data_IF_529396221608
#
_entry.id   IF_529396221608
#
_cell.length_a   1.000
_cell.length_b   1.000
_cell.length_c   1.000
_cell.angle_alpha   90.00
_cell.angle_beta   90.00
_cell.angle_gamma   90.00
#
_symmetry.space_group_name_H-M   'P 1'
#
loop_
_entity.id
_entity.type
_entity.pdbx_description
1 polymer ?
#
# COMPACT_ATOMS: atom_id res chain seq x y z
N UNK A 1 -18.44 -60.57 23.70
CA UNK A 1 -18.28 -59.42 24.00
C UNK A 1 -17.14 -58.98 23.21
N UNK A 2 -16.71 -58.28 22.41
CA UNK A 2 -16.02 -56.88 22.32
C UNK A 2 -15.58 -56.01 23.06
N UNK A 3 -14.48 -55.93 23.97
CA UNK A 3 -14.08 -54.96 24.58
C UNK A 3 -13.45 -53.87 23.56
N UNK A 4 -13.66 -52.94 23.68
CA UNK A 4 -13.48 -51.97 23.05
C UNK A 4 -11.82 -51.58 23.29
N UNK A 5 -10.45 -51.76 22.73
CA UNK A 5 -9.30 -52.03 22.89
C UNK A 5 -8.62 -50.58 22.69
N UNK A 6 -9.46 -49.10 22.66
CA UNK A 6 -8.99 -47.91 23.42
C UNK A 6 -9.86 -47.14 24.41
N UNK A 7 -10.28 -48.34 24.93
CA UNK A 7 -10.99 -48.02 26.80
C UNK A 7 -9.93 -47.19 27.31
N UNK A 8 -8.52 -48.00 27.54
CA UNK A 8 -7.34 -47.07 28.53
C UNK A 8 -6.81 -46.27 27.55
N UNK A 9 -7.31 -45.45 26.59
CA UNK A 9 -7.35 -43.84 26.48
C UNK A 9 -7.91 -43.17 26.96
N UNK A 10 -9.25 -43.71 27.81
CA UNK A 10 -10.12 -42.60 28.22
C UNK A 10 -9.66 -41.64 29.50
N UNK A 11 -8.87 -42.12 30.20
CA UNK A 11 -7.49 -41.58 31.35
C UNK A 11 -6.66 -40.75 30.64
N UNK A 12 -6.71 -40.77 29.31
CA UNK A 12 -5.53 -39.97 28.77
C UNK A 12 -5.79 -38.18 29.21
N UNK A 13 -5.76 -37.24 29.79
CA UNK A 13 -5.67 -36.16 30.56
C UNK A 13 -4.79 -35.49 28.93
N UNK A 14 -5.88 -34.82 28.09
CA UNK A 14 -4.73 -33.85 27.63
C UNK A 14 -4.42 -33.37 27.88
N UNK A 15 -2.79 -32.97 27.46
CA UNK A 15 -1.18 -32.30 28.56
C UNK A 15 -1.93 -30.93 28.17
N UNK A 16 -1.56 -30.06 29.24
CA UNK A 16 -1.81 -28.68 28.59
C UNK A 16 -0.93 -28.29 27.84
N UNK A 17 -1.84 -27.81 27.00
CA UNK A 17 -1.40 -26.75 25.54
C UNK A 17 -0.10 -26.11 26.58
N UNK A 18 1.18 -26.89 25.84
CA UNK A 18 2.12 -25.73 25.97
C UNK A 18 2.68 -25.05 24.96
N UNK A 19 2.53 -23.42 25.71
CA UNK A 19 2.78 -22.43 24.59
C UNK A 19 3.80 -22.79 23.91
N UNK A 20 4.21 -23.00 22.66
CA UNK A 20 4.72 -22.88 21.66
C UNK A 20 5.90 -21.59 21.61
N UNK A 21 6.99 -21.46 21.02
CA UNK A 21 7.81 -19.91 20.37
C UNK A 21 6.39 -19.40 19.37
N UNK A 22 6.27 -20.15 18.44
CA UNK A 22 5.20 -20.06 17.33
C UNK A 22 3.71 -19.52 17.65
N UNK A 23 3.32 -19.60 19.09
CA UNK A 23 2.02 -19.15 19.86
C UNK A 23 2.69 -17.43 19.91
N UNK A 24 3.66 -17.29 20.37
CA UNK A 24 4.45 -16.11 20.67
C UNK A 24 4.46 -15.13 19.63
N UNK A 25 4.99 -15.95 18.77
CA UNK A 25 5.03 -15.35 17.24
C UNK A 25 3.68 -14.32 16.62
N UNK A 26 2.59 -15.44 16.56
CA UNK A 26 1.30 -15.35 15.91
C UNK A 26 0.39 -14.21 17.18
N UNK A 27 0.35 -14.42 18.40
CA UNK A 27 0.34 -13.56 19.25
C UNK A 27 0.69 -11.93 19.30
N UNK A 28 2.16 -11.92 18.83
CA UNK A 28 2.64 -10.63 18.22
C UNK A 28 2.19 -10.21 17.04
N UNK A 29 2.14 -10.86 15.78
CA UNK A 29 1.58 -10.35 14.54
C UNK A 29 0.05 -10.28 14.64
N UNK A 30 -0.89 -11.27 15.84
CA UNK A 30 -2.06 -10.39 15.93
C UNK A 30 -1.93 -8.63 16.50
N UNK A 31 -1.44 -8.73 17.44
CA UNK A 31 -1.18 -7.86 18.29
C UNK A 31 -0.81 -6.31 17.17
N UNK A 32 0.11 -6.30 17.01
CA UNK A 32 0.25 -5.57 15.90
C UNK A 32 -1.01 -5.39 14.53
N UNK A 33 -1.22 -5.89 14.17
CA UNK A 33 -2.20 -6.01 13.19
C UNK A 33 -3.22 -5.18 13.54
N UNK A 34 -3.66 -6.00 15.01
CA UNK A 34 -4.77 -4.80 15.66
C UNK A 34 -4.76 -3.15 15.88
N UNK A 35 -3.36 -2.84 15.78
CA UNK A 35 -2.86 -1.61 16.43
C UNK A 35 -3.00 -1.00 14.90
N UNK A 36 -2.51 -1.70 13.84
CA UNK A 36 -2.62 -1.01 12.47
C UNK A 36 -3.89 -0.66 12.21
N UNK A 37 -4.90 -1.97 12.24
CA UNK A 37 -6.36 -1.66 12.23
C UNK A 37 -6.73 -0.19 12.83
N UNK A 38 -6.82 0.21 14.09
CA UNK A 38 -7.18 1.07 15.36
C UNK A 38 -6.74 2.27 14.79
N UNK A 39 -5.64 2.26 14.62
CA UNK A 39 -4.44 3.52 14.31
C UNK A 39 -5.18 3.84 12.75
N UNK A 40 -5.44 3.23 11.81
CA UNK A 40 -5.99 3.30 10.42
C UNK A 40 -7.65 4.12 11.00
N UNK A 41 -7.93 3.46 11.19
CA UNK A 41 -9.56 3.85 11.74
C UNK A 41 -10.25 5.03 12.68
N UNK A 42 -9.15 5.32 13.65
CA UNK A 42 -8.60 6.62 14.20
C UNK A 42 -8.37 7.52 13.45
N UNK A 43 -7.82 7.35 12.37
CA UNK A 43 -7.30 8.48 11.10
C UNK A 43 -8.34 8.63 10.24
N UNK A 44 -9.22 7.94 9.64
CA UNK A 44 -10.34 7.48 8.83
C UNK A 44 -11.64 8.00 10.07
N UNK A 45 -11.67 8.44 11.14
CA UNK A 45 -12.97 9.02 11.97
C UNK A 45 -12.33 10.29 12.31
N UNK A 46 -11.51 10.93 12.37
CA UNK A 46 -10.29 12.04 12.22
C UNK A 46 -11.07 12.95 11.28
N UNK A 47 -10.79 12.65 9.75
CA UNK A 47 -10.51 13.14 8.39
C UNK A 47 -12.30 13.06 8.18
N UNK A 48 -12.94 11.78 8.33
CA UNK A 48 -14.28 11.73 7.57
C UNK A 48 -15.47 12.80 8.10
N UNK A 49 -15.19 13.62 9.55
CA UNK A 49 -16.16 14.48 9.37
C UNK A 49 -17.53 14.05 8.98
N UNK A 50 -18.49 14.93 8.54
CA UNK A 50 -19.97 15.18 8.41
C UNK A 50 -19.72 14.75 6.76
N UNK A 51 -18.40 14.85 6.11
CA UNK A 51 -18.62 14.80 4.35
C UNK A 51 -17.40 13.71 4.01
N UNK A 52 -17.89 13.67 2.36
CA UNK A 52 -16.71 12.48 1.86
C UNK A 52 -15.33 12.92 1.90
N UNK A 53 -14.52 12.25 2.18
CA UNK A 53 -12.92 12.79 2.13
C UNK A 53 -12.54 13.33 0.20
N UNK A 54 -11.76 13.86 0.39
CA UNK A 54 -11.84 14.59 -1.07
C UNK A 54 -10.12 14.82 -0.82
N UNK A 55 -9.10 14.19 -2.01
CA UNK A 55 -7.89 14.02 -1.94
C UNK A 55 -7.22 15.27 -2.43
N UNK A 56 -7.31 16.81 -1.69
CA UNK A 56 -6.80 17.97 -2.05
C UNK A 56 -5.23 18.03 -1.20
N UNK A 57 -4.34 19.24 -1.62
CA UNK A 57 -2.81 18.88 -1.20
C UNK A 57 -3.38 19.12 0.95
N UNK A 58 -3.68 19.69 0.83
CA UNK A 58 -4.00 19.83 2.36
C UNK A 58 -4.37 18.87 3.15
N UNK A 59 -5.58 17.81 2.77
CA UNK A 59 -6.00 16.73 3.28
C UNK A 59 -4.95 15.37 3.03
N UNK A 60 -3.95 15.82 1.67
CA UNK A 60 -3.25 14.36 1.28
C UNK A 60 -1.91 14.82 2.65
N UNK A 61 -1.39 15.78 2.86
CA UNK A 61 -0.38 16.33 3.39
C UNK A 61 -0.89 15.81 5.14
N UNK A 62 -1.84 15.89 5.88
CA UNK A 62 -2.68 16.20 6.98
C UNK A 62 -2.68 14.56 6.97
N UNK A 63 -3.25 13.80 6.59
CA UNK A 63 -3.59 12.68 6.38
C UNK A 63 -2.51 11.49 6.39
N UNK A 64 -1.59 11.85 5.67
CA UNK A 64 -0.18 11.45 5.63
C UNK A 64 0.77 11.77 6.85
N UNK A 65 0.58 12.69 7.41
CA UNK A 65 0.97 13.15 8.70
C UNK A 65 0.65 12.98 9.87
N UNK A 66 -0.43 11.86 9.94
CA UNK A 66 -1.26 11.14 11.14
C UNK A 66 -0.63 10.00 11.30
N UNK A 67 -0.83 9.37 9.66
CA UNK A 67 -0.28 8.15 9.78
C UNK A 67 1.17 7.76 10.11
N UNK A 68 1.73 8.78 9.02
CA UNK A 68 3.30 8.92 9.54
C UNK A 68 3.24 8.90 11.50
N UNK A 69 2.83 9.66 12.04
CA UNK A 69 2.73 9.45 13.70
C UNK A 69 2.26 7.88 14.04
N UNK A 70 0.90 7.68 13.54
CA UNK A 70 0.83 6.45 14.52
C UNK A 70 1.88 4.97 13.82
N UNK A 71 2.54 4.91 12.56
CA UNK A 71 3.28 3.98 12.63
C UNK A 71 4.29 4.23 12.95
N UNK A 72 4.69 5.25 13.32
CA UNK A 72 6.50 5.19 13.84
C UNK A 72 6.01 5.33 15.83
N UNK A 73 5.09 4.89 16.10
CA UNK A 73 4.74 4.95 17.38
C UNK A 73 4.83 3.21 17.95
N UNK A 74 5.19 2.38 17.24
CA UNK A 74 6.00 0.96 16.89
C UNK A 74 6.54 0.26 15.77
N UNK A 75 7.15 -1.32 16.39
CA UNK A 75 7.62 -1.71 15.44
C UNK A 75 6.69 -2.74 14.72
N UNK A 76 6.72 -3.11 13.35
CA UNK A 76 6.19 -4.02 12.66
C UNK A 76 7.25 -4.26 11.84
N UNK A 77 6.72 -5.46 10.66
CA UNK A 77 7.66 -6.15 9.61
C UNK A 77 6.63 -5.64 8.15
N UNK A 78 7.38 -6.20 7.23
CA UNK A 78 6.50 -5.99 5.68
C UNK A 78 5.72 -7.00 5.58
N UNK A 79 5.52 -8.33 6.48
CA UNK A 79 4.20 -9.06 6.46
C UNK A 79 3.47 -8.52 7.40
N UNK A 80 3.61 -7.74 8.62
CA UNK A 80 2.31 -7.33 8.84
C UNK A 80 1.44 -6.16 8.12
N UNK A 81 2.40 -5.22 7.20
CA UNK A 81 2.00 -4.82 6.40
C UNK A 81 1.03 -5.13 5.60
N UNK A 82 1.59 -6.56 4.70
CA UNK A 82 0.83 -7.62 3.81
C UNK A 82 0.05 -7.96 4.32
N UNK A 83 -0.27 -8.64 5.71
CA UNK A 83 -1.54 -8.83 6.64
C UNK A 83 -2.88 -7.86 7.02
N UNK A 84 -2.27 -6.31 7.39
CA UNK A 84 -3.13 -5.26 7.16
C UNK A 84 -3.13 -5.43 6.09
N UNK A 85 -2.98 -4.86 4.80
CA UNK A 85 -3.45 -5.00 3.19
C UNK A 85 -4.37 -6.20 2.74
N UNK A 86 -4.12 -7.33 3.47
CA UNK A 86 -5.46 -8.29 3.18
C UNK A 86 -6.09 -8.14 4.09
N UNK A 87 -6.64 -7.54 5.59
CA UNK A 87 -7.48 -7.86 6.11
C UNK A 87 -8.28 -6.48 5.95
N UNK A 88 -7.82 -5.39 5.55
CA UNK A 88 -8.57 -4.14 5.01
C UNK A 88 -8.83 -4.17 3.72
N UNK A 89 -8.50 -4.94 2.51
CA UNK A 89 -9.21 -5.34 1.21
C UNK A 89 -10.11 -6.20 1.38
N UNK A 90 -10.36 -7.48 2.00
CA UNK A 90 -10.57 -8.39 2.16
C UNK A 90 -11.72 -8.41 3.19
N UNK A 91 -11.53 -7.13 4.36
CA UNK A 91 -13.03 -6.46 4.90
C UNK A 91 -14.09 -6.36 4.20
N UNK A 92 -15.38 -6.87 4.73
CA UNK A 92 -16.83 -5.69 5.35
C UNK A 92 -17.00 -4.74 5.88
N UNK A 93 -15.86 -3.98 6.44
CA UNK A 93 -15.61 -3.11 7.16
C UNK A 93 -15.90 -1.67 6.42
N UNK A 94 -17.03 -0.82 6.76
CA UNK A 94 -16.94 0.28 5.83
C UNK A 94 -15.65 0.77 6.27
N UNK A 95 -14.84 1.18 7.19
CA UNK A 95 -14.06 2.33 7.80
C UNK A 95 -12.95 1.96 6.35
N UNK A 96 -12.93 0.80 6.41
CA UNK A 96 -11.76 0.66 4.86
C UNK A 96 -12.01 0.69 3.55
N UNK A 97 -13.84 1.17 3.33
CA UNK A 97 -14.24 1.93 2.15
C UNK A 97 -13.42 3.43 1.45
N UNK A 98 -12.87 4.04 2.38
CA UNK A 98 -11.90 5.26 2.04
C UNK A 98 -10.68 4.69 1.67
N UNK A 99 -10.26 4.46 0.19
CA UNK A 99 -9.34 4.17 -0.48
C UNK A 99 -8.16 4.83 -0.40
N UNK A 100 -8.48 6.40 -0.41
CA UNK A 100 -7.99 7.85 -0.65
C UNK A 100 -6.87 7.66 0.94
N UNK A 101 -7.22 7.24 2.35
CA UNK A 101 -6.51 7.64 2.88
C UNK A 101 -5.85 6.37 3.43
N UNK A 102 -6.28 5.10 2.72
CA UNK A 102 -5.73 4.08 3.22
C UNK A 102 -4.75 3.77 2.42
N UNK A 103 -4.54 4.37 1.19
CA UNK A 103 -3.51 4.26 0.01
C UNK A 103 -2.29 5.18 0.67
N UNK A 104 -2.56 6.25 1.41
CA UNK A 104 -1.39 7.35 2.05
C UNK A 104 -1.32 6.48 3.34
N UNK A 105 -1.84 5.81 4.26
CA UNK A 105 -1.45 4.99 5.18
C UNK A 105 -0.59 3.61 5.04
N UNK A 106 -0.71 2.90 3.98
CA UNK A 106 -0.21 2.08 3.50
C UNK A 106 1.03 2.20 3.15
N UNK A 107 1.55 3.94 2.26
CA UNK A 107 2.30 4.93 1.46
C UNK A 107 3.41 4.94 3.20
N UNK A 108 2.72 5.46 4.37
CA UNK A 108 3.46 5.69 5.55
C UNK A 108 4.38 4.39 5.77
N UNK A 109 3.07 3.16 5.74
CA UNK A 109 4.05 1.87 6.37
C UNK A 109 5.36 1.70 5.47
N UNK A 110 5.25 1.49 4.20
CA UNK A 110 6.48 1.58 3.54
C UNK A 110 7.89 2.69 3.62
N UNK A 111 6.79 3.31 4.13
CA UNK A 111 8.70 4.89 4.25
C UNK A 111 8.83 4.47 5.47
N UNK A 112 8.32 4.05 6.82
CA UNK A 112 8.55 3.73 7.98
C UNK A 112 9.20 2.08 8.32
N UNK A 113 9.35 1.58 7.24
CA UNK A 113 9.59 -0.16 7.44
C UNK A 113 11.19 -0.24 7.04
N UNK A 114 11.24 -1.15 8.12
CA UNK A 114 13.37 -1.36 8.54
C UNK A 114 13.54 -1.75 6.66
N UNK A 115 12.47 -2.60 6.22
CA UNK A 115 12.88 -3.48 4.75
C UNK A 115 12.48 -2.13 3.73
N UNK A 116 13.45 -1.95 2.98
CA UNK A 116 13.62 -1.03 1.80
C UNK A 116 12.35 -1.75 0.76
N UNK A 117 12.21 -3.25 0.78
CA UNK A 117 11.56 -3.55 -0.28
C UNK A 117 9.90 -4.50 0.36
N UNK A 118 8.83 -4.00 -0.68
CA UNK A 118 7.33 -4.22 -0.23
C UNK A 118 6.66 -4.40 -1.12
N UNK A 119 6.00 -6.01 -1.25
CA UNK A 119 5.72 -6.05 -2.07
C UNK A 119 3.53 -6.55 -1.88
N UNK A 120 3.18 -6.01 -2.52
CA UNK A 120 1.69 -6.16 -2.49
C UNK A 120 0.62 -6.97 -3.87
N UNK A 121 -0.12 -8.16 -3.24
CA UNK A 121 -0.49 -8.67 -3.63
C UNK A 121 -2.09 -8.54 -4.23
N UNK A 122 -2.80 -7.60 -4.64
CA UNK A 122 -3.71 -7.18 -5.34
C UNK A 122 -4.75 -7.94 -6.56
N UNK A 123 -3.94 -8.84 -6.98
CA UNK A 123 -4.58 -9.73 -8.05
C UNK A 123 -6.19 -10.71 -7.54
N UNK A 124 -6.68 -10.81 -8.80
CA UNK A 124 -8.20 -11.16 -8.15
C UNK A 124 -8.87 -10.10 -7.45
N UNK A 125 -9.13 -8.70 -7.36
CA UNK A 125 -9.75 -8.21 -6.54
C UNK A 125 -10.25 -6.71 -7.46
N UNK A 126 -11.23 -6.16 -7.46
CA UNK A 126 -11.57 -4.86 -8.39
C UNK A 126 -11.44 -3.87 -7.32
N UNK A 127 -10.27 -4.02 -6.68
CA UNK A 127 -9.93 -2.98 -6.30
C UNK A 127 -8.99 -1.64 -7.06
N UNK A 128 -9.17 -0.50 -6.24
CA UNK A 128 -8.61 0.42 -7.30
C UNK A 128 -7.69 1.55 -6.14
N UNK A 129 -6.97 0.88 -5.43
CA UNK A 129 -6.13 1.86 -4.12
C UNK A 129 -5.61 2.80 -4.65
N UNK A 130 -5.69 4.13 -4.44
CA UNK A 130 -5.16 5.54 -5.04
C UNK A 130 -3.72 5.70 -4.30
N UNK A 131 -3.36 6.51 -4.40
CA UNK A 131 -2.20 7.31 -3.94
C UNK A 131 -1.17 6.68 -3.05
N UNK A 132 -1.18 5.55 -3.28
CA UNK A 132 -0.23 4.41 -2.80
C UNK A 132 1.62 5.28 -3.39
N UNK A 133 2.56 5.13 -2.86
CA UNK A 133 3.56 4.77 -3.25
C UNK A 133 3.79 6.76 -2.48
N UNK A 134 3.21 7.41 -2.24
CA UNK A 134 3.48 8.83 -1.56
C UNK A 134 4.71 8.82 -1.37
N UNK A 135 5.33 9.73 -1.80
CA UNK A 135 6.95 10.27 -1.10
C UNK A 135 7.77 8.77 -1.10
N UNK A 136 7.32 8.18 -1.86
CA UNK A 136 8.79 7.14 -2.24
C UNK A 136 9.88 7.48 -2.15
N UNK A 137 11.09 7.21 -1.02
CA UNK A 137 12.59 7.76 -1.02
C UNK A 137 13.42 6.34 -1.53
N UNK A 138 14.48 7.50 -1.62
CA UNK A 138 15.37 6.83 -2.67
C UNK A 138 15.82 5.24 -2.46
N UNK A 139 16.23 4.44 -2.48
CA UNK A 139 16.46 2.79 -2.58
C UNK A 139 15.11 2.05 -2.26
N UNK A 140 13.74 2.90 -1.94
CA UNK A 140 12.56 1.96 -1.49
C UNK A 140 12.82 1.18 -3.58
N UNK A 141 12.04 0.06 -2.89
CA UNK A 141 10.93 -0.82 -3.87
C UNK A 141 10.05 -1.47 -3.59
N UNK A 142 8.90 -0.55 -4.14
CA UNK A 142 6.92 -0.82 -4.18
C UNK A 142 7.27 -1.96 -5.48
N UNK A 143 6.59 -3.35 -5.29
CA UNK A 143 6.09 -3.97 -6.24
C UNK A 143 4.39 -4.71 -5.73
N UNK A 144 3.63 -4.05 -7.15
CA UNK A 144 2.51 -4.21 -7.15
C UNK A 144 2.02 -5.37 -8.01
N UNK A 145 1.49 -6.34 -7.91
CA UNK A 145 0.95 -6.92 -8.64
C UNK A 145 -0.20 -6.70 -8.44
N UNK A 146 -1.84 -6.36 -9.41
CA UNK A 146 -2.55 -5.76 -9.46
C UNK A 146 -2.82 -4.46 -9.96
N UNK A 147 -4.32 -4.06 -9.77
CA UNK A 147 -4.55 -2.47 -10.40
C UNK A 147 -4.72 -1.48 -8.83
N UNK A 148 -4.35 -0.21 -9.30
CA UNK A 148 -4.51 0.92 -8.39
C UNK A 148 -4.49 1.97 -8.97
N UNK A 149 -5.26 2.88 -8.13
CA UNK A 149 -6.40 3.94 -8.54
C UNK A 149 -5.52 5.37 -9.10
N UNK A 150 -5.87 6.38 -8.36
CA UNK A 150 -5.58 8.12 -9.62
C UNK A 150 -4.45 8.25 -8.53
N UNK A 151 -3.30 8.85 -8.84
CA UNK A 151 -1.81 9.60 -7.63
C UNK A 151 -0.89 8.61 -6.99
N UNK A 152 -1.10 7.45 -7.51
CA UNK A 152 -0.15 6.48 -7.72
C UNK A 152 1.18 7.03 -7.95
N UNK A 153 1.74 7.31 -6.78
CA UNK A 153 3.79 7.87 -6.92
C UNK A 153 3.55 9.34 -6.36
N UNK A 154 2.59 10.20 -6.43
CA UNK A 154 2.79 11.31 -6.40
C UNK A 154 3.06 11.67 -5.20
N UNK A 155 4.32 13.19 -5.57
CA UNK A 155 5.37 13.59 -4.71
C UNK A 155 6.93 12.56 -4.31
N UNK A 156 6.63 11.62 -5.62
CA UNK A 156 8.09 10.59 -5.66
C UNK A 156 9.10 11.24 -4.93
N UNK A 157 10.07 11.30 -4.18
CA UNK A 157 11.59 11.23 -4.22
C UNK A 157 12.75 10.83 -5.12
N UNK A 158 12.16 9.13 -4.50
CA UNK A 158 13.44 8.52 -5.43
C UNK A 158 12.99 7.32 -5.30
N UNK A 159 13.76 5.68 -5.49
CA UNK A 159 13.24 4.41 -5.17
C UNK A 159 12.49 4.23 -6.68
N UNK A 160 11.57 2.80 -6.72
CA UNK A 160 11.44 2.40 -7.81
C UNK A 160 9.91 1.79 -7.44
N UNK A 161 8.66 2.15 -8.18
CA UNK A 161 7.58 1.88 -7.91
C UNK A 161 6.95 0.50 -9.65
N UNK A 162 6.61 -0.74 -9.03
CA UNK A 162 6.39 -1.61 -10.36
C UNK A 162 5.08 -1.87 -10.16
N UNK A 163 3.92 -1.36 -10.99
CA UNK A 163 2.58 -2.04 -10.82
C UNK A 163 2.57 -2.70 -12.25
N UNK A 164 1.68 -4.12 -12.06
CA UNK A 164 1.59 -5.26 -13.27
C UNK A 164 0.24 -4.90 -13.95
N UNK A 165 -0.36 -4.04 -13.14
CA UNK A 165 -2.28 -3.66 -13.79
C UNK A 165 -2.20 -2.85 -14.02
N UNK A 166 -3.13 -1.96 -14.06
CA UNK A 166 -3.72 -0.57 -14.45
C UNK A 166 -3.53 0.12 -12.99
N UNK A 167 -3.11 1.67 -13.57
CA UNK A 167 -3.26 3.21 -12.60
C UNK A 167 -4.27 4.01 -13.27
N UNK A 168 -4.54 4.85 -12.73
CA UNK A 168 -5.80 6.09 -12.60
C UNK A 168 -4.85 7.10 -12.86
N UNK A 169 -5.13 8.31 -13.17
CA UNK A 169 -4.79 9.87 -13.40
C UNK A 169 -3.71 10.12 -12.21
N UNK A 170 -3.08 10.96 -13.19
CA UNK A 170 -2.01 12.07 -12.25
C UNK A 170 -0.95 10.86 -11.80
N UNK A 171 -0.59 9.77 -12.22
CA UNK A 171 0.98 8.76 -12.26
C UNK A 171 1.94 9.67 -12.03
N UNK A 172 2.47 9.91 -10.93
CA UNK A 172 3.74 10.53 -10.73
C UNK A 172 3.39 11.40 -10.85
N UNK A 173 2.79 12.32 -10.56
CA UNK A 173 2.36 13.93 -10.15
C UNK A 173 3.38 13.81 -9.42
N UNK A 174 3.74 15.70 -9.27
CA UNK A 174 5.03 15.92 -8.45
C UNK A 174 6.23 15.32 -8.14
N UNK A 175 6.44 14.32 -8.94
CA UNK A 175 7.99 13.85 -8.25
C UNK A 175 8.67 13.86 -9.01
N UNK A 176 10.20 14.28 -8.31
CA UNK A 176 11.43 15.10 -8.17
C UNK A 176 12.37 13.95 -8.55
N UNK A 177 11.88 12.71 -8.29
CA UNK A 177 13.39 11.61 -8.52
C UNK A 177 12.89 10.34 -8.53
N UNK A 178 13.39 8.93 -8.99
CA UNK A 178 12.94 7.61 -8.92
C UNK A 178 12.63 7.36 -10.41
N UNK A 179 12.07 5.97 -10.19
CA UNK A 179 11.71 5.18 -11.50
C UNK A 179 9.74 4.73 -11.16
N UNK A 180 9.12 4.75 -11.87
CA UNK A 180 7.41 4.48 -11.77
C UNK A 180 7.10 3.97 -13.32
N UNK A 181 7.16 2.40 -13.07
CA UNK A 181 6.70 1.35 -13.70
C UNK A 181 5.46 0.83 -14.29
N UNK A 182 4.77 1.03 -15.40
CA UNK A 182 3.28 0.69 -15.23
C UNK A 182 3.18 -0.51 -16.49
N UNK A 183 2.66 -1.99 -16.17
CA UNK A 183 2.73 -2.87 -17.68
C UNK A 183 1.57 -2.79 -18.30
N UNK A 184 0.53 -2.30 -17.55
CA UNK A 184 -0.93 -1.61 -17.96
C UNK A 184 -1.16 -0.39 -18.40
N UNK A 185 -3.22 -0.18 -18.45
CA UNK A 185 -2.85 1.21 -18.77
C UNK A 185 -3.06 2.32 -17.46
N UNK A 186 -2.52 3.52 -18.26
CA UNK A 186 -2.68 4.56 -17.42
C UNK A 186 -3.41 5.45 -17.78
N UNK A 187 -3.95 6.62 -16.57
CA UNK A 187 -5.13 7.66 -17.28
C UNK A 187 -4.33 9.02 -17.56
N UNK A 188 -5.13 9.79 -17.21
CA UNK A 188 -4.45 10.85 -17.82
C UNK A 188 -3.48 12.03 -16.88
N UNK A 189 -3.05 12.82 -17.36
CA UNK A 189 -2.24 13.61 -16.50
C UNK A 189 -0.39 13.51 -16.19
N UNK A 190 -0.14 12.26 -16.52
CA UNK A 190 1.35 11.51 -16.26
C UNK A 190 1.82 12.24 -16.32
N UNK A 191 2.92 12.46 -14.83
CA UNK A 191 3.74 13.26 -14.43
C UNK A 191 3.23 14.65 -14.58
N UNK A 192 2.53 15.13 -14.48
CA UNK A 192 1.66 16.49 -13.62
C UNK A 192 2.59 17.32 -12.94
N UNK A 193 3.62 18.37 -13.20
CA UNK A 193 4.10 18.98 -12.08
C UNK A 193 5.42 17.92 -11.80
N UNK A 194 5.59 16.84 -12.59
CA UNK A 194 7.06 16.57 -12.11
C UNK A 194 8.63 17.16 -12.47
N UNK A 195 9.62 17.26 -11.72
CA UNK A 195 10.66 17.77 -11.44
C UNK A 195 11.69 16.95 -11.62
N UNK A 196 11.50 15.95 -12.35
CA UNK A 196 12.75 14.79 -11.38
C UNK A 196 11.98 13.54 -11.81
N UNK A 197 13.18 12.48 -12.77
CA UNK A 197 12.73 10.59 -12.33
C UNK A 197 11.97 10.41 -13.80
N UNK A 198 12.04 9.05 -13.94
CA UNK A 198 11.46 8.46 -15.39
C UNK A 198 9.94 7.61 -14.64
N UNK A 199 8.91 7.73 -15.92
CA UNK A 199 7.97 7.42 -15.58
C UNK A 199 7.49 6.39 -17.18
N UNK A 200 7.12 4.89 -17.05
CA UNK A 200 7.59 4.13 -17.98
C UNK A 200 5.90 3.41 -17.88
N UNK A 201 5.10 3.40 -19.37
CA UNK A 201 3.78 3.06 -19.46
C UNK A 201 3.58 1.86 -20.37
N UNK A 202 3.63 1.06 -20.30
CA UNK A 202 3.68 -0.11 -21.52
C UNK A 202 1.79 -0.54 -22.08
N UNK A 203 1.14 -0.28 -21.55
CA UNK A 203 -0.42 -0.10 -22.17
C UNK A 203 -0.85 1.08 -22.46
N UNK A 204 -1.89 1.02 -22.93
CA UNK A 204 -2.71 2.41 -23.34
C UNK A 204 -2.00 3.98 -22.34
N UNK A 205 -1.93 4.77 -22.59
CA UNK A 205 -2.16 6.04 -21.66
C UNK A 205 -2.65 7.05 -21.83
N UNK A 206 -3.38 7.91 -20.91
CA UNK A 206 -4.70 8.96 -21.27
C UNK A 206 -3.62 10.15 -21.92
N UNK A 207 -2.62 10.14 -21.60
CA UNK A 207 -1.57 11.78 -22.27
C UNK A 207 -1.01 11.98 -20.67
N UNK A 208 -0.12 12.88 -21.29
CA UNK A 208 1.17 13.13 -20.17
C UNK A 208 0.62 14.64 -19.65
N UNK A 209 0.84 15.03 -18.88
CA UNK A 209 0.24 16.25 -17.85
C UNK A 209 1.20 17.39 -18.12
N UNK A 210 1.74 18.49 -17.58
CA UNK A 210 2.68 19.33 -17.86
C UNK A 210 3.83 19.16 -16.77
N UNK A 211 4.59 18.36 -17.28
CA UNK A 211 5.71 18.00 -16.29
C UNK A 211 6.53 19.10 -16.38
N UNK A 212 7.90 19.26 -15.66
CA UNK A 212 8.66 20.93 -15.54
C UNK A 212 10.32 19.92 -16.44
N UNK A 213 10.38 18.63 -15.29
CA UNK A 213 11.71 17.93 -16.32
C UNK A 213 11.36 16.63 -15.82
N UNK A 214 12.50 15.63 -16.27
CA UNK A 214 12.65 14.24 -16.27
C UNK A 214 11.90 13.55 -17.61
N UNK A 215 11.45 12.33 -17.60
CA UNK A 215 11.71 11.57 -18.65
C UNK A 215 10.11 10.75 -18.76
N UNK A 216 9.11 10.38 -19.74
CA UNK A 216 8.18 9.79 -19.41
C UNK A 216 8.56 9.11 -21.07
N UNK A 217 7.64 7.51 -21.06
CA UNK A 217 8.03 6.71 -21.88
C UNK A 217 6.66 5.80 -21.75
N UNK A 218 6.07 5.85 -23.07
CA UNK A 218 4.96 5.04 -23.61
C UNK A 218 6.05 3.91 -24.35
N UNK A 219 5.97 2.95 -23.79
CA UNK A 219 6.66 1.40 -24.22
C UNK A 219 7.64 1.66 -25.08
N UNK A 220 8.62 1.77 -25.64
CA UNK A 220 9.91 1.68 -26.07
C UNK A 220 9.96 3.19 -26.46
N UNK A 221 9.03 4.08 -26.52
CA UNK A 221 9.21 5.96 -27.10
C UNK A 221 8.99 6.53 -26.10
N UNK A 222 9.73 7.36 -25.88
CA UNK A 222 9.84 8.57 -25.16
C UNK A 222 9.47 9.55 -25.94
N UNK A 223 8.06 9.73 -25.22
CA UNK A 223 7.04 10.88 -25.24
C UNK A 223 7.43 12.05 -24.59
N UNK A 224 7.84 12.35 -23.25
CA UNK A 224 8.64 13.74 -22.86
C UNK A 224 10.06 13.38 -22.34
N UNK A 225 10.75 14.57 -22.31
CA UNK A 225 11.93 14.85 -21.99
C UNK A 225 11.99 16.22 -22.09
N UNK A 226 12.90 16.54 -20.91
CA UNK A 226 13.15 17.80 -20.56
C UNK A 226 14.34 18.04 -19.42
N UNK A 227 15.57 18.77 -18.87
CA UNK A 227 16.01 19.16 -18.17
C UNK A 227 15.68 19.61 -17.21
#
# INVERSE_FOLDING_TARGET
>A
MMRNPFAEFSDFQRAESKKIPLDDILSAHEDVLDRLTEGFKRLVADEAGDGLWQPDGDSIVRVYGEATEIVSSFPYTVGDIEAFTLAAIGSGDPDFYLMGPLGLYLSALCNHADEMAVSFHLSGQDIRLPLLGYRTRDGQRLTVDGHLGDLVGISMEGGNIEVSGNVGRYLGAGMSGGSLRVEGDAGRFIGEQMTGGEIHVQGRFGGVGKPISGRVFHRKQMVFEAE
#
